data_IF_338632820956
#
_entry.id   IF_338632820956
#
_cell.length_a   1.000
_cell.length_b   1.000
_cell.length_c   1.000
_cell.angle_alpha   90.00
_cell.angle_beta   90.00
_cell.angle_gamma   90.00
#
_symmetry.space_group_name_H-M   'P 1'
#
loop_
_entity.id
_entity.type
_entity.pdbx_description
1 polymer ?
#
# COMPACT_ATOMS: atom_id res chain seq x y z
N UNK A 1 -2.00 6.07 -7.54
CA UNK A 1 -1.45 4.57 -6.98
C UNK A 1 -1.22 4.63 -5.17
N UNK A 2 -2.34 4.79 -4.71
CA UNK A 2 -2.81 4.83 -3.34
C UNK A 2 -3.79 3.31 -3.09
N UNK A 3 -4.28 3.15 -4.16
CA UNK A 3 -5.41 2.28 -4.79
C UNK A 3 -4.70 0.64 -4.07
N UNK A 4 -3.71 0.65 -4.63
CA UNK A 4 -3.25 -0.47 -4.72
C UNK A 4 -2.70 -1.47 -3.41
N UNK A 5 -2.38 -0.55 -2.23
CA UNK A 5 -2.13 -0.66 -1.01
C UNK A 5 -3.10 -1.98 -0.39
N UNK A 6 -4.49 -0.50 -0.42
CA UNK A 6 -5.74 -0.74 0.34
C UNK A 6 -5.92 -2.42 -0.25
N UNK A 7 -6.14 -2.23 -1.59
CA UNK A 7 -6.95 -3.85 -2.60
C UNK A 7 -5.93 -4.91 -1.78
N UNK A 8 -4.67 -4.42 -1.73
CA UNK A 8 -4.06 -5.86 -1.04
C UNK A 8 -3.85 -5.66 0.39
N UNK A 9 -4.47 -4.86 0.81
CA UNK A 9 -4.71 -5.29 2.72
C UNK A 9 -5.57 -6.28 2.52
N UNK A 10 -6.44 -5.35 1.95
CA UNK A 10 -8.43 -6.17 1.72
C UNK A 10 -8.15 -7.63 1.32
N UNK A 11 -7.61 -7.84 0.37
CA UNK A 11 -7.16 -9.26 -0.26
C UNK A 11 -6.44 -10.34 1.26
N UNK A 12 -5.47 -9.92 1.47
CA UNK A 12 -4.85 -10.40 2.46
C UNK A 12 -5.52 -10.54 3.40
N UNK A 13 -6.03 -9.51 4.45
CA UNK A 13 -7.64 -10.09 5.31
C UNK A 13 -8.51 -11.10 4.99
N UNK A 14 -8.80 -11.27 3.44
CA UNK A 14 -9.96 -12.04 2.95
C UNK A 14 -10.89 -12.31 3.54
N UNK A 15 -11.50 -13.60 4.05
CA UNK A 15 -12.48 -13.62 4.91
C UNK A 15 -12.99 -13.10 6.15
N UNK A 16 -11.79 -12.90 7.35
CA UNK A 16 -11.69 -12.75 8.73
C UNK A 16 -11.89 -11.21 8.50
N UNK A 17 -12.61 -11.31 9.50
CA UNK A 17 -13.13 -9.96 10.22
C UNK A 17 -12.15 -8.80 10.32
N UNK A 18 -12.37 -7.45 10.53
CA UNK A 18 -11.75 -6.61 11.08
C UNK A 18 -11.15 -6.67 12.42
N UNK A 19 -12.08 -7.05 13.66
CA UNK A 19 -11.82 -7.20 14.60
C UNK A 19 -10.31 -8.65 14.69
N UNK A 20 -10.55 -9.62 14.06
CA UNK A 20 -9.65 -10.88 13.88
C UNK A 20 -8.48 -10.48 13.35
N UNK A 21 -8.40 -10.05 12.16
CA UNK A 21 -6.97 -9.38 11.56
C UNK A 21 -6.70 -8.38 12.08
N UNK A 22 -7.44 -7.67 12.79
CA UNK A 22 -6.44 -6.25 13.69
C UNK A 22 -5.65 -6.96 15.09
N UNK A 23 -6.26 -7.98 15.24
CA UNK A 23 -5.58 -8.69 16.64
C UNK A 23 -4.80 -9.58 16.02
N UNK A 24 -4.64 -10.18 14.84
CA UNK A 24 -3.73 -11.15 14.33
C UNK A 24 -2.04 -9.92 14.01
N UNK A 25 -2.66 -8.53 13.80
CA UNK A 25 -1.17 -8.04 13.68
C UNK A 25 -1.05 -6.87 14.87
N UNK A 26 -1.66 -6.77 15.80
CA UNK A 26 -1.55 -6.90 17.18
C UNK A 26 -1.62 -4.92 17.30
N UNK A 27 -2.74 -4.72 16.55
CA UNK A 27 -3.45 -2.94 16.61
C UNK A 27 -5.25 -2.88 17.08
N UNK A 28 -5.34 -1.90 17.63
CA UNK A 28 -6.57 -1.80 17.70
C UNK A 28 -7.58 -1.32 16.31
N UNK A 29 -8.47 -2.76 16.45
CA UNK A 29 -9.75 -2.05 15.06
C UNK A 29 -9.86 -0.90 14.70
N UNK A 30 -10.53 -0.28 15.51
CA UNK A 30 -10.10 1.10 14.98
C UNK A 30 -8.83 1.78 14.07
N UNK A 31 -8.18 1.41 14.20
CA UNK A 31 -6.71 1.91 13.76
C UNK A 31 -6.74 0.89 12.13
N UNK A 32 -6.86 -0.34 12.16
CA UNK A 32 -6.66 -1.35 11.18
C UNK A 32 -8.40 -0.68 10.33
N UNK A 33 -9.30 -0.22 10.23
CA UNK A 33 -10.24 0.45 10.11
C UNK A 33 -10.28 1.67 8.96
N UNK A 34 -9.48 2.74 9.94
CA UNK A 34 -9.00 4.01 9.07
C UNK A 34 -7.24 3.17 8.47
N UNK A 35 -7.00 2.56 8.61
CA UNK A 35 -5.98 2.34 7.39
C UNK A 35 -6.51 1.31 6.00
N UNK A 36 -7.67 0.55 6.15
CA UNK A 36 -8.21 -0.33 5.26
C UNK A 36 -9.24 0.42 4.55
N UNK A 37 -9.87 1.39 5.09
CA UNK A 37 -10.71 2.44 4.65
C UNK A 37 -9.95 3.46 3.81
N UNK A 38 -8.61 3.84 4.46
CA UNK A 38 -7.64 4.90 3.67
C UNK A 38 -7.80 6.16 4.36
N UNK A 39 -8.29 5.89 5.74
CA UNK A 39 -8.73 7.40 5.89
C UNK A 39 -6.92 7.76 6.92
N UNK A 40 -6.28 6.66 7.17
CA UNK A 40 -5.17 6.99 7.99
C UNK A 40 -4.43 6.32 6.75
N UNK A 41 -2.65 6.32 6.88
CA UNK A 41 -1.64 6.14 6.49
C UNK A 41 -0.48 5.23 7.38
N UNK A 42 -0.87 4.12 7.40
CA UNK A 42 -0.20 3.62 7.84
C UNK A 42 1.39 3.99 8.45
N UNK A 43 1.96 3.83 9.63
CA UNK A 43 3.34 3.93 9.78
C UNK A 43 4.45 2.81 9.41
N UNK A 44 5.86 3.46 9.05
CA UNK A 44 7.16 2.27 8.77
C UNK A 44 6.43 1.00 9.86
N UNK A 45 6.60 1.15 11.09
CA UNK A 45 6.75 -0.42 11.94
C UNK A 45 5.01 -1.08 11.81
N UNK A 46 4.34 -0.52 10.98
CA UNK A 46 2.70 -0.39 10.91
C UNK A 46 3.14 -1.55 9.86
N UNK A 47 3.54 -1.39 8.33
CA UNK A 47 4.19 -1.40 7.41
C UNK A 47 4.80 -3.17 7.75
N UNK A 48 5.61 -3.11 8.22
CA UNK A 48 6.61 -4.02 9.04
C UNK A 48 6.11 -4.39 9.04
N UNK A 49 5.04 -4.91 10.64
CA UNK A 49 4.65 -5.82 10.83
C UNK A 49 2.99 -6.75 10.29
N UNK A 50 2.42 -5.42 9.31
CA UNK A 50 1.83 -5.93 8.23
C UNK A 50 2.43 -7.48 7.26
N UNK A 51 4.14 -6.94 7.21
CA UNK A 51 4.29 -7.70 6.32
C UNK A 51 5.01 -9.00 6.69
N UNK A 52 5.28 -9.13 7.67
CA UNK A 52 5.81 -10.07 9.19
C UNK A 52 4.66 -11.02 9.23
N UNK A 53 3.26 -10.67 9.47
CA UNK A 53 1.92 -11.58 9.80
C UNK A 53 1.41 -11.58 8.58
N UNK A 54 1.56 -11.56 7.03
CA UNK A 54 1.04 -11.34 6.23
C UNK A 54 1.80 -12.39 5.69
N UNK A 55 3.33 -12.48 5.66
CA UNK A 55 4.09 -13.86 5.26
C UNK A 55 4.23 -12.74 3.59
N UNK A 56 4.30 -11.36 4.03
CA UNK A 56 4.68 -10.71 2.48
C UNK A 56 6.15 -9.88 2.76
N UNK A 57 6.49 -9.53 2.01
CA UNK A 57 7.54 -8.39 1.77
C UNK A 57 7.55 -6.97 1.55
N UNK A 58 8.35 -6.48 2.70
CA UNK A 58 7.76 -5.03 2.20
C UNK A 58 9.38 -4.11 1.72
N UNK A 59 8.86 -3.54 0.55
CA UNK A 59 10.14 -3.24 -0.59
C UNK A 59 9.55 -1.37 -0.70
N UNK A 60 10.79 -0.74 0.21
CA UNK A 60 10.75 0.44 -0.10
C UNK A 60 11.97 1.26 -0.96
N UNK A 61 11.83 1.72 -1.54
CA UNK A 61 12.45 2.52 -2.59
C UNK A 61 12.79 4.22 -2.27
N UNK A 62 13.81 4.74 -2.89
CA UNK A 62 13.95 5.83 -2.44
C UNK A 62 14.43 6.52 -4.24
N UNK A 63 12.79 7.44 -4.76
CA UNK A 63 13.08 7.38 -6.34
C UNK A 63 13.20 9.39 -6.20
N UNK A 64 14.12 9.64 -6.94
CA UNK A 64 14.95 10.70 -7.39
C UNK A 64 13.52 11.80 -7.96
N UNK A 65 13.27 12.47 -7.44
CA UNK A 65 12.30 13.08 -8.27
C UNK A 65 12.20 13.72 -9.43
N UNK A 66 13.52 13.72 -10.04
CA UNK A 66 14.05 14.49 -11.33
C UNK A 66 13.68 13.57 -12.29
N UNK A 67 14.31 12.19 -12.07
CA UNK A 67 13.73 11.14 -13.03
C UNK A 67 12.56 10.43 -13.32
N UNK A 68 11.67 10.92 -12.08
CA UNK A 68 9.83 10.47 -12.45
C UNK A 68 9.47 11.70 -13.71
N UNK A 69 9.56 13.00 -13.11
CA UNK A 69 9.14 13.61 -14.65
C UNK A 69 10.03 13.47 -15.85
N UNK A 70 10.91 13.35 -16.11
CA UNK A 70 11.28 12.57 -17.42
C UNK A 70 11.20 11.14 -18.11
N UNK A 71 11.07 10.65 -17.05
CA UNK A 71 10.00 9.19 -17.31
C UNK A 71 8.56 9.74 -17.67
N UNK A 72 7.88 10.49 -16.98
CA UNK A 72 6.34 10.91 -17.35
C UNK A 72 6.13 11.73 -18.73
N UNK A 73 7.39 12.64 -18.88
CA UNK A 73 6.98 13.23 -20.09
C UNK A 73 7.65 12.40 -21.10
N UNK A 74 8.00 11.34 -21.18
CA UNK A 74 8.86 10.33 -22.05
C UNK A 74 7.51 9.70 -22.41
N UNK A 75 7.00 8.95 -21.54
CA UNK A 75 5.54 7.91 -21.22
C UNK A 75 4.66 8.66 -22.46
N UNK A 76 4.39 10.05 -21.73
CA UNK A 76 3.81 10.74 -22.46
C UNK A 76 3.42 11.41 -24.10
N UNK A 77 5.29 11.23 -24.31
CA UNK A 77 5.53 11.74 -25.63
C UNK A 77 5.28 10.36 -26.32
N UNK A 78 5.34 8.82 -26.11
CA UNK A 78 5.60 7.84 -26.44
C UNK A 78 3.78 7.03 -26.90
N UNK A 79 3.13 7.71 -26.36
CA UNK A 79 1.58 7.69 -26.14
C UNK A 79 0.96 8.40 -27.73
N UNK A 80 1.36 9.89 -27.42
CA UNK A 80 1.22 10.87 -28.74
C UNK A 80 1.35 10.16 -30.11
N UNK A 81 2.82 9.63 -30.25
CA UNK A 81 3.43 9.08 -31.58
C UNK A 81 3.15 7.58 -31.77
N UNK A 82 2.24 7.04 -30.80
CA UNK A 82 1.96 5.69 -31.63
C UNK A 82 0.29 6.05 -31.54
N UNK A 83 -0.29 7.46 -32.18
CA UNK A 83 -1.62 7.75 -32.70
C UNK A 83 -1.48 8.03 -33.81
#
# INVERSE_FOLDING_TARGET
>A
MVLVFRDKLKKLRGKKTRKVFSEELGMSISNYSLIESGKSNPTIPTLQRIAEVTDTELVVDLIIKNEVETKKEQLELDILNEQ
#
